data_IF_048010247660
#
_entry.id   IF_048010247660
#
_cell.length_a   1.000
_cell.length_b   1.000
_cell.length_c   1.000
_cell.angle_alpha   90.00
_cell.angle_beta   90.00
_cell.angle_gamma   90.00
#
_symmetry.space_group_name_H-M   'P 1'
#
loop_
_entity.id
_entity.type
_entity.pdbx_description
1 polymer ?
#
# COMPACT_ATOMS: atom_id res chain seq x y z
N UNK A 1 -17.76 -4.66 -2.10
CA UNK A 1 -18.18 -5.82 -1.64
C UNK A 1 -18.04 -7.06 -1.29
N UNK A 2 -17.26 -7.76 -2.10
CA UNK A 2 -16.81 -9.03 -1.99
C UNK A 2 -15.67 -8.87 -0.54
N UNK A 3 -15.18 -8.15 -0.73
CA UNK A 3 -13.74 -7.40 -0.04
C UNK A 3 -14.56 -7.08 1.55
N UNK A 4 -15.42 -6.21 1.64
CA UNK A 4 -16.46 -5.86 3.18
C UNK A 4 -16.91 -6.93 3.43
N UNK A 5 -18.03 -8.05 2.66
CA UNK A 5 -18.39 -8.92 3.03
C UNK A 5 -17.35 -9.79 4.28
N UNK A 6 -16.05 -10.15 3.65
CA UNK A 6 -15.23 -10.97 3.83
C UNK A 6 -14.22 -9.94 5.19
N UNK A 7 -14.01 -8.44 4.78
CA UNK A 7 -13.29 -8.11 6.25
C UNK A 7 -14.30 -8.43 7.62
N UNK A 8 -16.00 -7.91 7.20
CA UNK A 8 -16.69 -8.30 8.39
C UNK A 8 -17.02 -9.69 8.72
N UNK A 9 -16.58 -10.68 7.52
CA UNK A 9 -16.97 -12.07 8.40
C UNK A 9 -15.29 -12.29 9.09
N UNK A 10 -14.10 -11.95 8.55
CA UNK A 10 -12.76 -12.13 9.74
C UNK A 10 -12.65 -11.37 11.06
N UNK A 11 -13.15 -10.14 10.66
CA UNK A 11 -13.89 -9.63 11.77
C UNK A 11 -14.83 -10.01 13.18
N UNK A 12 -15.83 -10.68 12.96
CA UNK A 12 -16.68 -11.14 13.23
C UNK A 12 -16.13 -12.66 13.87
N UNK A 13 -15.21 -13.40 12.98
CA UNK A 13 -15.11 -14.65 13.46
C UNK A 13 -13.03 -14.19 14.25
N UNK A 14 -12.77 -13.26 14.25
CA UNK A 14 -11.67 -13.29 15.04
C UNK A 14 -10.70 -13.67 14.03
N UNK A 15 -10.76 -13.78 12.97
CA UNK A 15 -9.77 -14.13 11.67
C UNK A 15 -8.87 -12.93 11.81
N UNK A 16 -7.21 -13.27 12.25
CA UNK A 16 -6.07 -12.90 11.85
C UNK A 16 -6.07 -12.62 10.00
N UNK A 17 -6.10 -11.14 9.82
CA UNK A 17 -6.67 -10.68 8.31
C UNK A 17 -5.83 -9.63 7.59
N UNK A 18 -6.00 -9.62 6.46
CA UNK A 18 -5.03 -8.14 5.94
C UNK A 18 -6.01 -7.43 5.45
N UNK A 19 -5.91 -5.91 6.01
CA UNK A 19 -7.06 -5.02 5.58
C UNK A 19 -6.33 -3.78 4.64
N UNK A 20 -6.77 -3.36 3.30
CA UNK A 20 -6.35 -2.47 3.12
C UNK A 20 -7.35 -1.04 3.41
N UNK A 21 -6.82 0.02 3.66
CA UNK A 21 -7.17 1.29 4.68
C UNK A 21 -6.72 2.50 3.64
N UNK A 22 -7.53 3.83 3.33
CA UNK A 22 -6.83 4.19 3.12
C UNK A 22 -7.92 5.57 3.68
N UNK A 23 -7.57 6.64 4.05
CA UNK A 23 -7.77 7.72 4.87
C UNK A 23 -8.34 8.84 3.79
N UNK A 24 -9.36 9.54 4.24
CA UNK A 24 -10.05 10.36 3.43
C UNK A 24 -9.23 11.80 3.60
N UNK A 25 -8.80 12.36 2.55
CA UNK A 25 -8.39 13.84 1.99
C UNK A 25 -9.41 14.58 1.72
N UNK A 26 -9.63 15.78 2.61
CA UNK A 26 -10.67 16.74 2.70
C UNK A 26 -9.96 17.45 1.43
N UNK A 27 -10.58 17.14 0.28
CA UNK A 27 -10.37 18.10 -1.09
C UNK A 27 -12.03 18.47 -1.25
N UNK A 28 -12.74 18.49 -0.93
CA UNK A 28 -14.08 18.75 -1.48
C UNK A 28 -14.28 20.74 -0.90
N UNK A 29 -13.46 21.32 -0.61
CA UNK A 29 -13.86 22.48 -1.25
C UNK A 29 -12.81 23.54 -2.60
N UNK A 30 -11.86 22.62 -2.64
CA UNK A 30 -10.79 23.23 -4.38
C UNK A 30 -11.53 22.67 -5.71
N UNK A 31 -12.37 21.63 -5.62
CA UNK A 31 -12.39 20.79 -6.32
C UNK A 31 -13.24 21.61 -7.70
N UNK A 32 -13.23 21.39 -8.82
CA UNK A 32 -14.09 21.81 -10.24
C UNK A 32 -15.71 21.48 -9.77
N UNK A 33 -16.35 21.66 -9.31
CA UNK A 33 -17.77 21.22 -9.39
C UNK A 33 -18.79 21.75 -10.73
N UNK A 34 -19.54 20.56 -11.41
CA UNK A 34 -20.28 20.56 -12.43
C UNK A 34 -19.89 20.93 -13.66
N UNK A 35 -18.92 20.34 -14.16
CA UNK A 35 -19.42 20.12 -16.12
C UNK A 35 -18.76 18.62 -16.47
N UNK A 36 -19.08 18.38 -17.29
CA UNK A 36 -18.77 16.76 -17.63
C UNK A 36 -17.20 16.78 -18.24
N UNK A 37 -17.04 17.72 -18.96
CA UNK A 37 -15.28 18.59 -19.19
C UNK A 37 -14.51 18.05 -17.91
N UNK A 38 -14.80 18.91 -16.75
CA UNK A 38 -14.43 19.00 -15.74
C UNK A 38 -14.35 17.57 -14.14
N UNK A 39 -15.27 16.49 -15.13
CA UNK A 39 -15.21 15.28 -14.40
C UNK A 39 -14.00 14.35 -14.66
N UNK A 40 -12.99 14.86 -16.22
CA UNK A 40 -12.31 14.34 -16.21
C UNK A 40 -10.78 14.96 -15.49
N UNK A 41 -10.90 16.15 -15.65
CA UNK A 41 -9.99 16.95 -14.21
C UNK A 41 -10.33 16.68 -12.89
N UNK A 42 -11.18 16.65 -12.34
CA UNK A 42 -11.91 15.70 -11.47
C UNK A 42 -11.16 14.46 -11.05
N UNK A 43 -11.50 13.42 -11.40
CA UNK A 43 -10.91 12.09 -11.39
C UNK A 43 -9.49 12.06 -11.36
N UNK A 44 -8.49 12.83 -11.99
CA UNK A 44 -7.05 13.52 -12.12
C UNK A 44 -6.54 13.85 -10.98
N UNK A 45 -7.61 14.93 -10.45
CA UNK A 45 -6.89 15.84 -9.25
C UNK A 45 -7.31 14.65 -8.11
N UNK A 46 -8.54 13.63 -7.80
CA UNK A 46 -8.70 12.83 -7.02
C UNK A 46 -7.35 12.00 -7.02
N UNK A 47 -7.17 11.69 -7.73
CA UNK A 47 -5.92 10.38 -8.24
C UNK A 47 -4.40 10.71 -7.88
N UNK A 48 -4.23 11.95 -8.33
CA UNK A 48 -3.10 12.85 -7.76
C UNK A 48 -2.91 13.09 -6.57
N UNK A 49 -4.09 13.60 -5.39
CA UNK A 49 -4.16 13.78 -4.31
C UNK A 49 -4.52 13.01 -3.31
N UNK A 50 -5.05 11.42 -3.65
CA UNK A 50 -5.36 9.87 -2.98
C UNK A 50 -4.44 10.19 -2.31
N UNK A 51 -4.28 9.49 -1.01
CA UNK A 51 -3.29 8.32 -0.11
C UNK A 51 -3.13 7.55 -0.64
N UNK A 52 -2.02 7.18 -0.59
CA UNK A 52 -1.32 5.71 -0.89
C UNK A 52 -2.72 4.84 0.08
N UNK A 53 -2.38 3.29 -0.60
CA UNK A 53 -3.58 2.71 0.04
C UNK A 53 -2.80 2.12 1.28
N UNK A 54 -3.29 2.26 2.74
CA UNK A 54 -1.73 1.63 3.33
C UNK A 54 -2.68 0.11 3.67
N UNK A 55 -1.63 -0.98 3.32
CA UNK A 55 -2.02 -2.45 4.19
C UNK A 55 -1.41 -2.54 5.34
N UNK A 56 -2.59 -2.90 6.13
CA UNK A 56 -2.19 -3.66 7.96
C UNK A 56 -3.39 -4.61 8.35
N UNK A 57 -3.07 -5.51 9.47
CA UNK A 57 -3.75 -5.96 10.27
C UNK A 57 -4.91 -5.57 10.79
N UNK A 58 -4.69 -4.36 11.08
CA UNK A 58 -5.96 -3.44 11.59
C UNK A 58 -7.23 -3.57 10.57
N UNK A 59 -8.84 -3.68 11.12
CA UNK A 59 -9.85 -3.32 10.63
C UNK A 59 -9.81 -1.56 10.54
N UNK A 60 -10.25 -0.96 9.14
CA UNK A 60 -10.30 0.11 9.03
C UNK A 60 -11.11 0.39 7.57
N UNK A 61 -11.51 1.61 7.51
CA UNK A 61 -11.83 2.45 6.00
C UNK A 61 -10.90 2.33 4.98
N UNK A 62 -12.04 2.29 3.93
CA UNK A 62 -10.98 2.49 2.38
C UNK A 62 -11.87 3.49 1.99
N UNK A 63 -11.62 5.21 2.49
CA UNK A 63 -12.18 6.14 1.73
C UNK A 63 -12.86 5.95 0.14
N UNK A 64 -11.67 5.87 -0.40
CA UNK A 64 -11.95 5.91 -1.93
C UNK A 64 -12.50 4.82 -2.78
N UNK A 65 -12.93 4.07 -1.83
CA UNK A 65 -13.64 2.45 -2.52
C UNK A 65 -15.32 3.05 -1.33
N UNK A 66 -15.93 3.90 -0.44
CA UNK A 66 -16.45 4.08 0.94
C UNK A 66 -16.67 2.76 1.54
N UNK A 67 -15.76 1.74 1.49
CA UNK A 67 -15.54 0.44 2.58
C UNK A 67 -15.56 1.02 3.73
N UNK A 68 -16.23 0.28 4.56
CA UNK A 68 -15.48 -0.17 6.27
C UNK A 68 -14.86 -0.86 6.48
N UNK A 69 -14.72 -1.91 5.86
CA UNK A 69 -13.67 -2.79 6.50
C UNK A 69 -13.15 -3.62 4.93
N UNK A 70 -12.23 -3.02 4.09
CA UNK A 70 -12.01 -3.79 2.83
C UNK A 70 -10.54 -4.67 3.32
N UNK A 71 -10.85 -5.91 3.37
CA UNK A 71 -9.81 -7.22 3.35
C UNK A 71 -9.78 -7.97 1.92
N UNK A 72 -8.56 -8.44 2.14
CA UNK A 72 -7.52 -9.08 0.93
C UNK A 72 -7.95 -10.41 0.93
N UNK A 73 -8.08 -11.08 -0.60
CA UNK A 73 -8.59 -12.51 -0.36
C UNK A 73 -9.80 -12.80 -1.95
N UNK A 74 -9.98 -11.53 -2.32
CA UNK A 74 -10.89 -11.73 -3.16
C UNK A 74 -10.27 -11.90 -4.53
N UNK A 75 -8.81 -11.64 -5.03
CA UNK A 75 -8.08 -11.87 -6.17
C UNK A 75 -6.63 -12.60 -5.62
N UNK A 76 -6.30 -13.60 -5.35
CA UNK A 76 -5.14 -14.40 -5.56
C UNK A 76 -4.39 -14.64 -6.50
N UNK A 77 -4.69 -14.57 -7.73
CA UNK A 77 -4.14 -14.88 -8.74
C UNK A 77 -3.33 -13.32 -9.28
N UNK A 78 -3.81 -12.39 -8.79
CA UNK A 78 -3.29 -10.95 -9.29
C UNK A 78 -2.63 -10.14 -8.05
N UNK A 79 -2.48 -10.55 -6.30
CA UNK A 79 -1.96 -9.98 -5.68
C UNK A 79 -1.50 -11.11 -4.80
N UNK A 80 -0.31 -11.02 -4.44
CA UNK A 80 -0.11 -11.99 -3.27
C UNK A 80 -0.10 -11.74 -1.84
N UNK A 81 -0.53 -10.96 -1.41
CA UNK A 81 -1.76 -10.35 -0.53
C UNK A 81 -2.95 -11.35 -0.56
N UNK A 82 -3.65 -10.95 -1.77
CA UNK A 82 -4.57 -11.88 -1.44
C UNK A 82 -4.55 -13.49 -1.21
N UNK A 83 -3.33 -13.95 -1.67
CA UNK A 83 -2.93 -15.27 -1.86
C UNK A 83 -2.71 -16.04 0.05
N UNK A 84 -1.88 -14.97 0.36
CA UNK A 84 -1.91 -15.27 1.51
C UNK A 84 -2.91 -15.27 2.57
N UNK A 85 -4.21 -14.20 1.95
CA UNK A 85 -5.34 -14.36 3.01
C UNK A 85 -6.17 -15.74 2.64
N UNK A 86 -6.10 -15.79 1.20
CA UNK A 86 -6.57 -17.62 0.68
C UNK A 86 -6.25 -18.32 1.40
N UNK A 87 -4.60 -18.83 1.46
CA UNK A 87 -4.07 -19.51 2.70
C UNK A 87 -4.61 -19.53 3.98
N UNK A 88 -4.10 -18.29 4.59
CA UNK A 88 -4.95 -18.26 5.88
C UNK A 88 -6.60 -18.62 6.30
N UNK A 89 -7.21 -17.97 5.08
CA UNK A 89 -9.03 -18.66 5.08
C UNK A 89 -9.09 -20.56 5.35
N UNK A 90 -8.55 -20.92 4.43
CA UNK A 90 -8.20 -22.18 3.95
C UNK A 90 -7.65 -22.90 5.40
N UNK A 91 -6.48 -22.26 5.74
CA UNK A 91 -6.08 -22.49 7.29
C UNK A 91 -7.00 -22.78 8.24
N UNK A 92 -7.68 -21.34 8.52
CA UNK A 92 -8.69 -21.23 9.62
C UNK A 92 -10.06 -22.47 9.10
N UNK A 93 -10.16 -22.56 8.53
CA UNK A 93 -11.56 -23.52 8.26
C UNK A 93 -10.74 -24.74 8.43
N UNK A 94 -9.36 -24.96 8.76
CA UNK A 94 -8.98 -26.52 9.04
C UNK A 94 -8.86 -27.20 7.59
N UNK A 95 -9.04 -26.66 6.08
CA UNK A 95 -9.01 -27.13 5.21
C UNK A 95 -7.20 -27.50 4.81
N UNK A 96 -6.26 -26.33 5.02
CA UNK A 96 -4.63 -26.92 4.65
C UNK A 96 -4.15 -26.49 6.15
N UNK A 97 -3.21 -27.26 6.50
CA UNK A 97 -2.32 -26.73 7.60
C UNK A 97 -2.64 -25.90 8.78
N UNK A 98 -1.86 -25.42 9.67
CA UNK A 98 -2.29 -24.40 10.81
C UNK A 98 -2.61 -22.75 10.39
N UNK A 99 -3.64 -21.91 10.62
CA UNK A 99 -3.28 -20.49 10.51
C UNK A 99 -2.13 -19.86 10.60
N UNK A 100 -1.49 -19.16 10.06
CA UNK A 100 -0.81 -18.45 10.20
C UNK A 100 -0.92 -17.53 11.42
N UNK A 101 -0.15 -17.05 12.70
CA UNK A 101 0.44 -16.11 13.79
C UNK A 101 0.65 -15.10 13.18
N UNK A 102 -0.35 -13.80 14.04
CA UNK A 102 -0.53 -12.70 13.89
C UNK A 102 1.08 -12.04 12.88
N UNK A 103 1.74 -12.39 14.07
CA UNK A 103 3.57 -12.03 13.49
C UNK A 103 3.80 -12.22 12.68
N UNK A 104 3.60 -13.07 11.93
CA UNK A 104 3.75 -13.94 10.18
C UNK A 104 2.87 -13.03 9.68
N UNK A 105 1.55 -12.72 9.35
CA UNK A 105 0.84 -11.95 8.53
C UNK A 105 1.48 -10.38 8.70
N UNK A 106 2.33 -9.89 9.78
CA UNK A 106 2.69 -8.25 9.70
C UNK A 106 4.28 -8.59 9.02
N UNK A 107 4.55 -9.99 8.63
CA UNK A 107 6.48 -10.16 8.42
C UNK A 107 6.06 -10.16 6.71
N UNK A 108 4.62 -10.94 6.33
CA UNK A 108 4.51 -11.02 4.88
C UNK A 108 4.23 -9.76 4.45
N UNK A 109 3.28 -8.76 5.09
CA UNK A 109 3.17 -7.57 4.73
C UNK A 109 4.03 -6.80 4.26
N UNK A 110 5.43 -6.41 5.60
CA UNK A 110 6.51 -5.56 4.81
C UNK A 110 7.51 -6.05 4.36
N UNK A 111 7.99 -7.80 3.78
CA UNK A 111 8.19 -8.32 2.74
C UNK A 111 7.67 -7.88 1.42
N UNK A 112 6.52 -7.63 1.54
CA UNK A 112 5.42 -7.56 0.39
C UNK A 112 5.94 -5.79 -0.05
N UNK A 113 5.24 -4.45 1.03
CA UNK A 113 5.71 -3.82 0.66
C UNK A 113 7.02 -3.53 0.48
N UNK A 114 8.08 -4.07 0.93
CA UNK A 114 9.79 -3.93 0.61
C UNK A 114 9.79 -4.27 -0.74
N UNK A 115 9.19 -5.12 -1.30
CA UNK A 115 9.10 -5.88 -2.56
C UNK A 115 8.59 -4.97 -3.55
N UNK A 116 7.73 -4.25 -3.04
CA UNK A 116 6.86 -3.17 -4.40
C UNK A 116 8.03 -2.17 -4.02
N UNK A 117 8.17 -1.90 -3.25
CA UNK A 117 9.06 -0.36 -3.19
C UNK A 117 10.45 -0.29 -3.86
N UNK A 118 11.06 -1.81 -3.96
CA UNK A 118 12.08 -1.98 -4.16
C UNK A 118 11.78 -2.20 -6.36
N UNK A 119 10.39 -2.95 -6.57
CA UNK A 119 9.73 -2.55 -7.68
C UNK A 119 9.77 -1.41 -7.94
N UNK A 120 9.34 -0.27 -7.29
CA UNK A 120 8.42 1.04 -7.75
C UNK A 120 9.93 2.05 -8.04
N UNK A 121 11.40 1.69 -7.51
CA UNK A 121 12.01 2.54 -8.22
C UNK A 121 12.99 2.16 -9.37
N UNK A 122 12.84 2.54 -10.13
CA UNK A 122 14.10 3.14 -11.09
C UNK A 122 15.45 3.80 -10.01
N UNK A 123 16.29 2.96 -10.15
CA UNK A 123 17.71 3.93 -9.94
C UNK A 123 17.77 4.73 -10.70
N UNK A 124 19.00 5.50 -10.42
CA UNK A 124 19.82 6.43 -11.61
C UNK A 124 21.05 6.31 -11.58
N UNK A 125 22.16 5.73 -11.95
CA UNK A 125 23.53 5.02 -12.22
C UNK A 125 24.76 5.35 -10.72
N UNK A 126 25.47 4.55 -10.60
CA UNK A 126 26.24 5.22 -9.53
C UNK A 126 27.26 6.22 -10.37
N UNK A 127 27.25 7.11 -9.53
CA UNK A 127 28.07 8.52 -9.89
C UNK A 127 27.30 9.10 -11.07
N UNK A 128 25.71 8.66 -11.58
CA UNK A 128 25.13 9.88 -11.90
C UNK A 128 24.56 10.74 -11.47
N UNK A 129 24.62 12.29 -12.33
CA UNK A 129 24.22 13.49 -11.29
C UNK A 129 22.89 13.66 -11.82
N UNK A 130 22.11 13.46 -10.86
CA UNK A 130 20.37 13.79 -10.71
C UNK A 130 20.36 15.32 -11.05
N UNK A 131 19.61 15.82 -11.64
CA UNK A 131 19.54 17.39 -12.60
C UNK A 131 17.46 17.47 -11.74
N UNK A 132 17.83 18.43 -10.43
CA UNK A 132 16.75 18.52 -9.79
C UNK A 132 16.37 20.17 -9.94
N UNK A 133 14.87 20.03 -10.16
CA UNK A 133 14.80 21.98 -10.50
C UNK A 133 14.07 22.54 -8.85
N UNK A 134 13.91 24.03 -8.49
CA UNK A 134 13.64 24.29 -7.37
C UNK A 134 12.57 23.75 -7.26
N UNK A 135 11.85 23.19 -6.15
CA UNK A 135 10.46 22.28 -5.46
C UNK A 135 10.22 21.62 -6.18
N UNK A 136 10.71 20.41 -6.90
CA UNK A 136 10.96 19.23 -7.20
C UNK A 136 11.26 18.47 -5.97
N UNK A 137 10.42 17.13 -5.58
CA UNK A 137 10.35 16.52 -4.71
C UNK A 137 11.22 15.15 -5.13
N UNK A 138 12.35 15.13 -4.46
CA UNK A 138 13.05 13.49 -4.45
C UNK A 138 13.25 12.90 -3.85
N UNK A 139 13.18 11.58 -3.73
CA UNK A 139 12.71 10.64 -2.95
C UNK A 139 14.37 9.97 -3.05
N UNK A 140 14.98 9.46 -1.95
CA UNK A 140 15.96 9.11 -2.08
C UNK A 140 16.48 7.97 -0.99
N UNK A 141 16.80 6.80 -1.01
CA UNK A 141 17.13 5.71 -0.37
C UNK A 141 18.57 5.60 0.90
N UNK A 142 18.55 5.97 1.78
CA UNK A 142 19.27 5.72 2.25
C UNK A 142 20.12 4.54 2.53
N UNK A 143 21.25 4.27 2.40
CA UNK A 143 21.97 2.64 2.43
C UNK A 143 22.56 2.66 3.56
N UNK A 144 22.89 3.60 4.35
CA UNK A 144 23.70 3.41 5.60
C UNK A 144 23.62 5.04 6.06
N UNK A 145 23.22 5.04 7.93
CA UNK A 145 23.14 5.94 8.92
C UNK A 145 24.55 5.88 9.74
N UNK A 146 25.30 6.79 9.90
CA UNK A 146 26.57 6.48 10.68
C UNK A 146 26.39 7.77 11.58
N UNK A 147 25.34 8.09 12.96
CA UNK A 147 25.57 9.23 13.63
C UNK A 147 26.87 9.29 14.59
N UNK A 148 28.13 8.25 14.63
CA UNK A 148 29.26 8.41 15.41
C UNK A 148 29.99 9.52 14.23
N UNK A 149 29.83 9.13 12.89
CA UNK A 149 31.14 9.96 12.21
C UNK A 149 29.69 10.72 11.34
N UNK A 150 28.35 11.48 11.66
CA UNK A 150 28.13 12.20 11.51
C UNK A 150 27.55 12.06 9.27
N UNK A 151 27.54 10.56 9.15
CA UNK A 151 27.83 10.53 7.86
C UNK A 151 26.28 9.73 7.38
N UNK A 152 25.73 10.09 5.98
CA UNK A 152 24.60 9.65 5.56
C UNK A 152 25.15 8.55 4.25
N UNK A 153 25.14 7.53 3.96
CA UNK A 153 25.46 6.75 2.60
C UNK A 153 24.13 6.78 1.91
N UNK A 154 23.78 7.47 1.00
CA UNK A 154 22.88 7.22 -0.30
C UNK A 154 23.06 6.27 -0.95
N UNK A 155 21.73 5.33 -1.33
CA UNK A 155 22.06 4.03 -2.75
C UNK A 155 22.85 4.74 -4.27
N UNK A 156 23.43 4.22 -4.52
CA UNK A 156 23.76 4.31 -5.80
C UNK A 156 22.21 4.56 -6.48
N UNK A 157 22.15 5.08 -7.50
CA UNK A 157 20.36 4.96 -8.30
C UNK A 157 21.41 4.45 -9.48
N UNK A 158 20.43 3.71 -10.60
CA UNK A 158 20.62 3.20 -12.23
C UNK A 158 20.06 3.73 -12.61
N UNK A 159 20.01 4.12 -14.35
CA UNK A 159 19.85 5.40 -15.59
C UNK A 159 18.66 4.10 -15.84
N UNK A 160 17.56 5.23 -16.59
CA UNK A 160 16.64 4.48 -17.66
C UNK A 160 17.29 4.37 -18.93
#
# INVERSE_FOLDING_TARGET
MATEALGCWCQQQGVPALYATQEVIALEDSLPRNDVAAAGVRAFLLENYATAENLGTAPGSHAGLGLGHCAAGVAPMRGYVDLIMQRQLLAWLGVVGAPLPLEALERALLETAAARDAGAFAPAGHGERIEAVPGQRLRLRIDQVSARQNILRLADPRPE
#
